data_IF_085071927805
#
_entry.id   IF_085071927805
#
_cell.length_a   1.000
_cell.length_b   1.000
_cell.length_c   1.000
_cell.angle_alpha   90.00
_cell.angle_beta   90.00
_cell.angle_gamma   90.00
#
_symmetry.space_group_name_H-M   'P 1'
#
loop_
_entity.id
_entity.type
_entity.pdbx_description
1 polymer ?
#
# COMPACT_ATOMS: atom_id res chain seq x y z
N UNK A 1 17.82 -6.55 1.48
CA UNK A 1 16.99 -5.30 2.22
C UNK A 1 15.24 -5.25 2.20
N UNK A 2 14.50 -5.16 2.74
CA UNK A 2 13.06 -4.69 2.76
C UNK A 2 12.86 -3.59 2.45
N UNK A 3 12.12 -3.17 1.08
CA UNK A 3 11.66 -1.71 0.71
C UNK A 3 10.00 -1.60 0.73
N UNK A 4 10.01 -0.22 1.04
CA UNK A 4 8.47 0.12 0.89
C UNK A 4 8.38 0.98 -0.09
N UNK A 5 7.79 1.29 -1.19
CA UNK A 5 8.18 2.27 -2.27
C UNK A 5 9.30 2.83 -2.58
N UNK A 6 10.08 2.19 -2.62
CA UNK A 6 12.02 2.34 -3.06
C UNK A 6 12.62 3.07 -1.95
N UNK A 7 11.97 3.02 -0.90
CA UNK A 7 12.80 3.32 0.42
C UNK A 7 13.03 2.06 1.48
N UNK A 8 14.62 2.11 2.21
CA UNK A 8 15.09 0.86 2.66
C UNK A 8 14.26 0.97 3.86
N UNK A 9 13.77 -0.24 4.33
CA UNK A 9 12.96 0.23 6.12
C UNK A 9 13.46 -1.39 6.86
N UNK A 10 13.48 -0.79 8.17
CA UNK A 10 13.87 -1.95 9.22
C UNK A 10 12.27 -2.26 9.57
N UNK A 11 11.51 -1.12 9.60
CA UNK A 11 9.88 -1.27 10.20
C UNK A 11 8.86 -0.12 9.65
N UNK A 12 8.21 0.02 9.73
CA UNK A 12 7.08 1.20 8.72
C UNK A 12 5.17 0.45 8.96
N UNK A 13 4.71 1.43 9.06
CA UNK A 13 3.18 1.04 9.41
C UNK A 13 2.93 1.12 7.88
N UNK A 14 1.95 -0.24 7.15
CA UNK A 14 1.86 0.05 5.60
C UNK A 14 0.00 0.61 5.49
N UNK A 15 0.08 1.18 4.73
CA UNK A 15 -1.21 1.88 3.70
C UNK A 15 -1.72 1.27 2.53
N UNK A 16 -3.56 1.18 2.72
CA UNK A 16 -3.73 0.50 1.75
C UNK A 16 -3.17 0.51 0.08
N UNK A 17 -2.76 0.03 -0.51
CA UNK A 17 -2.08 0.11 -2.03
C UNK A 17 -0.70 0.86 -1.69
N UNK A 18 0.02 0.43 -0.42
CA UNK A 18 1.34 0.69 -0.67
C UNK A 18 2.23 -0.56 -1.34
N UNK A 19 3.31 -0.41 -1.83
CA UNK A 19 3.89 -1.46 -2.50
C UNK A 19 4.97 -2.19 -1.79
N UNK A 20 5.27 -3.11 -1.67
CA UNK A 20 6.64 -4.06 -0.84
C UNK A 20 6.98 -4.81 -1.82
N UNK A 21 8.47 -4.76 -1.71
CA UNK A 21 10.17 -5.37 -2.13
C UNK A 21 10.46 -6.09 -0.85
N UNK A 22 10.83 -7.41 -1.17
CA UNK A 22 11.50 -8.27 -0.38
C UNK A 22 12.50 -9.26 -1.11
N UNK A 23 13.63 -9.05 -1.63
CA UNK A 23 14.67 -9.35 -2.71
C UNK A 23 14.20 -9.03 -3.96
N UNK A 24 13.93 -10.02 -4.80
CA UNK A 24 13.63 -9.67 -5.96
C UNK A 24 11.84 -9.92 -6.30
N UNK A 25 11.06 -9.96 -5.14
CA UNK A 25 9.68 -10.13 -5.48
C UNK A 25 9.39 -8.43 -4.93
N UNK A 26 7.80 -8.36 -5.55
CA UNK A 26 7.09 -6.91 -5.68
C UNK A 26 5.63 -7.40 -5.02
N UNK A 27 5.33 -7.07 -4.13
CA UNK A 27 3.93 -7.26 -3.43
C UNK A 27 3.27 -5.98 -3.15
N UNK A 28 1.82 -6.12 -3.35
CA UNK A 28 0.91 -5.06 -3.18
C UNK A 28 0.02 -5.28 -1.93
N UNK A 29 0.04 -4.35 -0.71
CA UNK A 29 -0.59 -4.23 0.58
C UNK A 29 -1.93 -4.21 0.00
N UNK A 30 -2.81 -4.76 0.93
CA UNK A 30 -4.40 -4.90 0.59
C UNK A 30 -5.27 -4.66 1.23
N UNK A 31 -6.00 -3.41 1.86
CA UNK A 31 -6.16 -3.53 3.59
C UNK A 31 -8.00 -3.36 3.02
N UNK A 32 -8.35 -4.51 4.02
CA UNK A 32 -9.55 -4.55 3.63
C UNK A 32 -10.80 -3.76 4.47
N UNK A 33 -10.63 -2.49 3.60
CA UNK A 33 -11.76 -0.87 3.66
C UNK A 33 -12.58 -1.28 2.63
N UNK A 34 -13.55 -0.89 2.44
CA UNK A 34 -14.63 -0.73 1.68
C UNK A 34 -14.15 0.12 0.11
N UNK A 35 -13.91 -0.12 -0.61
CA UNK A 35 -13.29 1.16 -1.50
C UNK A 35 -14.56 2.07 -1.69
N UNK A 36 -13.65 3.19 -0.71
CA UNK A 36 -14.29 4.06 -1.01
C UNK A 36 -14.18 5.52 -2.09
N UNK A 37 -15.76 4.50 -2.98
CA UNK A 37 -15.92 4.64 -4.47
C UNK A 37 -17.20 4.99 -4.68
N UNK A 38 -17.41 5.71 -3.73
CA UNK A 38 -18.90 6.67 -4.33
C UNK A 38 -18.58 7.74 -3.85
N UNK A 39 -17.73 8.93 -3.99
CA UNK A 39 -17.95 10.21 -4.01
C UNK A 39 -19.12 10.68 -4.53
N UNK A 40 -20.25 11.00 -4.02
CA UNK A 40 -21.32 11.55 -3.80
C UNK A 40 -21.52 12.50 -4.54
N UNK A 41 -21.36 13.18 -5.85
CA UNK A 41 -21.53 14.66 -6.61
C UNK A 41 -23.22 14.77 -6.23
N UNK A 42 -23.08 16.08 -5.10
CA UNK A 42 -24.00 17.04 -4.64
C UNK A 42 -24.71 17.74 -5.97
N UNK A 43 -26.16 17.19 -6.73
CA UNK A 43 -26.68 17.93 -7.14
C UNK A 43 -27.93 18.86 -6.37
#
# INVERSE_FOLDING_TARGET
GTYVNREPIDSVSLSGGDEVQIGKFRLSYLTGGRPSGEQAVPA
#
